data_IF_129047002431
#
_entry.id   IF_129047002431
#
_cell.length_a   1.000
_cell.length_b   1.000
_cell.length_c   1.000
_cell.angle_alpha   90.00
_cell.angle_beta   90.00
_cell.angle_gamma   90.00
#
_symmetry.space_group_name_H-M   'P 1'
#
loop_
_entity.id
_entity.type
_entity.pdbx_description
1 polymer ?
#
# COMPACT_ATOMS: atom_id res chain seq x y z
N UNK A 1 -13.47 13.92 7.63
CA UNK A 1 -12.85 13.37 7.16
C UNK A 1 -12.62 11.96 7.35
N UNK A 2 -12.98 11.05 5.84
CA UNK A 2 -12.45 9.52 6.57
C UNK A 2 -11.37 9.89 6.18
N UNK A 3 -10.32 10.24 7.23
CA UNK A 3 -9.00 9.09 6.84
C UNK A 3 -9.28 8.17 5.94
N UNK A 4 -8.54 7.62 4.71
CA UNK A 4 -8.70 6.55 4.22
C UNK A 4 -7.27 5.45 5.11
N UNK A 5 -7.84 5.27 5.71
CA UNK A 5 -6.71 4.53 6.90
C UNK A 5 -6.54 3.05 5.88
N UNK A 6 -5.53 2.92 5.99
CA UNK A 6 -4.51 1.83 5.30
C UNK A 6 -5.50 0.62 6.31
N UNK A 7 -5.53 -0.40 5.89
CA UNK A 7 -6.32 -1.40 7.10
C UNK A 7 -5.16 -2.15 7.64
N UNK A 8 -5.33 -2.03 8.66
CA UNK A 8 -4.37 -3.17 9.93
C UNK A 8 -3.46 -4.41 8.69
N UNK A 9 -2.28 -4.32 8.33
CA UNK A 9 -1.31 -5.13 8.07
C UNK A 9 -1.03 -5.04 6.87
N UNK A 10 -1.38 -4.01 5.83
CA UNK A 10 -1.24 -3.10 4.67
C UNK A 10 -0.64 -2.03 5.00
N UNK A 11 0.51 -1.86 3.82
CA UNK A 11 1.42 -0.63 3.60
C UNK A 11 0.38 0.53 3.16
N UNK A 12 0.18 1.91 4.03
CA UNK A 12 -0.31 3.18 3.49
C UNK A 12 -0.21 3.57 2.09
N UNK A 13 1.48 3.11 1.45
CA UNK A 13 1.63 3.90 -0.02
C UNK A 13 1.06 3.07 -0.70
N UNK A 14 1.03 1.42 -0.47
CA UNK A 14 0.49 0.66 -1.92
C UNK A 14 -0.94 1.12 -1.61
N UNK A 15 -1.41 0.83 -0.65
CA UNK A 15 -3.09 1.49 -0.41
C UNK A 15 -3.38 2.61 -0.97
N UNK A 16 -2.69 3.56 -1.14
CA UNK A 16 -3.05 5.11 -1.89
C UNK A 16 -2.67 4.72 -3.04
N UNK A 17 -1.74 4.10 -3.57
CA UNK A 17 -1.22 3.99 -4.84
C UNK A 17 -2.57 2.88 -5.70
N UNK A 18 -3.37 2.49 -5.28
CA UNK A 18 -4.51 1.43 -5.42
C UNK A 18 -5.69 1.98 -5.57
N UNK A 19 -5.78 3.41 -4.91
CA UNK A 19 -6.76 4.06 -4.01
C UNK A 19 -6.46 5.27 -5.37
N UNK A 20 -5.69 5.59 -5.36
CA UNK A 20 -5.00 7.18 -6.37
C UNK A 20 -4.64 6.45 -7.95
N UNK A 21 -6.05 6.64 -8.77
CA UNK A 21 -5.51 6.67 -10.37
C UNK A 21 -4.44 7.38 -10.59
N UNK A 22 -4.32 8.42 -10.15
CA UNK A 22 -2.98 9.62 -10.58
C UNK A 22 -2.12 9.20 -9.92
N UNK A 23 -1.72 8.58 -9.69
CA UNK A 23 -0.16 8.01 -9.25
C UNK A 23 0.34 6.43 -10.66
N UNK A 24 -0.67 6.57 -11.30
CA UNK A 24 -0.77 5.75 -12.71
C UNK A 24 -0.79 6.60 -13.77
N UNK A 25 -0.98 7.55 -13.66
CA UNK A 25 -1.47 8.36 -15.08
C UNK A 25 -0.15 8.42 -16.07
N UNK A 26 0.73 8.18 -14.89
CA UNK A 26 2.35 8.39 -16.07
C UNK A 26 2.93 6.90 -16.62
N UNK A 27 1.99 5.81 -16.23
CA UNK A 27 2.38 4.42 -16.62
C UNK A 27 1.68 4.01 -17.72
N UNK A 28 2.26 3.07 -18.60
CA UNK A 28 1.96 2.44 -19.54
C UNK A 28 0.85 1.46 -19.56
N UNK A 29 -0.56 1.52 -20.22
CA UNK A 29 -1.45 -0.08 -19.97
C UNK A 29 -0.54 -1.05 -19.90
N UNK A 30 -1.08 -1.93 -18.83
CA UNK A 30 -0.19 -3.12 -18.42
C UNK A 30 1.11 -3.02 -17.74
N UNK A 31 1.64 -1.36 -17.75
CA UNK A 31 3.06 -1.45 -17.36
C UNK A 31 3.13 -1.67 -15.62
N UNK A 32 3.74 -2.27 -14.85
CA UNK A 32 3.84 -2.46 -13.77
C UNK A 32 4.36 -1.20 -12.85
N UNK A 33 3.69 -0.99 -11.91
CA UNK A 33 4.39 0.37 -11.25
C UNK A 33 5.76 -0.05 -10.24
N UNK A 34 6.84 0.54 -10.91
CA UNK A 34 8.32 0.51 -10.45
C UNK A 34 8.23 0.71 -8.58
N UNK A 35 7.34 0.87 -7.98
CA UNK A 35 7.44 1.33 -6.52
C UNK A 35 6.45 0.33 -5.90
N UNK A 36 5.28 -0.13 -6.84
CA UNK A 36 4.77 -1.29 -5.75
C UNK A 36 5.38 -2.82 -6.20
N UNK A 37 6.21 -3.23 -6.94
CA UNK A 37 7.19 -4.05 -7.43
C UNK A 37 8.30 -3.94 -6.26
N UNK A 38 8.94 -2.66 -6.02
CA UNK A 38 9.77 -2.58 -4.97
C UNK A 38 9.20 -2.81 -3.88
N UNK A 39 8.12 -2.82 -3.52
CA UNK A 39 8.18 -3.02 -1.81
C UNK A 39 7.26 -4.62 -2.06
N UNK A 40 6.71 -4.98 -3.37
CA UNK A 40 6.90 -6.33 -2.99
C UNK A 40 8.03 -7.37 -3.29
N UNK A 41 9.03 -6.84 -3.83
CA UNK A 41 10.42 -7.74 -3.71
C UNK A 41 11.22 -7.13 -2.38
N UNK A 42 11.32 -5.71 -1.84
CA UNK A 42 12.19 -5.59 -0.83
C UNK A 42 11.56 -5.02 0.37
N UNK A 43 9.84 -5.61 0.70
CA UNK A 43 9.38 -5.45 1.85
C UNK A 43 9.18 -3.77 1.64
N UNK A 44 8.13 -3.49 2.58
CA UNK A 44 7.43 -2.05 2.86
C UNK A 44 8.08 -1.26 4.29
N UNK A 45 8.77 -0.25 4.11
CA UNK A 45 9.25 0.39 5.03
C UNK A 45 8.42 0.20 6.64
N UNK A 46 7.30 0.45 6.13
CA UNK A 46 5.92 0.37 7.28
C UNK A 46 4.66 -0.39 6.53
N UNK A 47 4.12 -0.93 7.73
CA UNK A 47 2.71 -1.72 7.52
C UNK A 47 2.48 -1.33 8.68
N UNK A 48 1.15 -0.85 8.55
CA UNK A 48 0.54 -0.46 9.75
C UNK A 48 -0.15 -1.82 10.92
N UNK A 49 -0.08 -1.89 11.72
CA UNK A 49 0.32 -2.95 12.87
C UNK A 49 -0.91 -3.63 12.85
N UNK A 50 -1.10 -4.67 12.73
CA UNK A 50 -2.38 -5.60 13.00
C UNK A 50 -2.46 -5.14 14.50
N UNK A 51 -3.43 -4.80 15.39
CA UNK A 51 -4.18 -5.12 16.12
C UNK A 51 -3.89 -6.97 16.36
N UNK A 52 -2.89 -7.61 17.10
CA UNK A 52 -2.97 -8.59 17.32
C UNK A 52 -3.48 -8.55 18.98
N UNK A 53 -4.79 -8.85 18.77
CA UNK A 53 -5.59 -9.18 19.72
C UNK A 53 -5.12 -9.93 20.54
N UNK A 54 -3.88 -9.56 21.31
CA UNK A 54 -2.90 -10.85 22.06
C UNK A 54 -4.10 -11.68 23.55
N UNK A 55 -5.01 -12.32 22.78
CA UNK A 55 -5.65 -13.10 23.76
C UNK A 55 -4.35 -14.13 24.45
N UNK A 56 -4.31 -13.95 25.93
CA UNK A 56 -4.02 -13.88 27.50
C UNK A 56 -4.16 -15.79 27.50
#
# INVERSE_FOLDING_TARGET
MARTQTPPGECPQCWQHANDRRAHRHLRPREDCPQCVDHMLNGHPYIVPKQTTRRR
#
